data_IF_855376097266
#
_entry.id   IF_855376097266
#
_cell.length_a   1.000
_cell.length_b   1.000
_cell.length_c   1.000
_cell.angle_alpha   90.00
_cell.angle_beta   90.00
_cell.angle_gamma   90.00
#
_symmetry.space_group_name_H-M   'P 1'
#
loop_
_entity.id
_entity.type
_entity.pdbx_description
1 polymer ?
#
# COMPACT_ATOMS: atom_id res chain seq x y z
N UNK A 1 -2.11 -3.97 -3.25
CA UNK A 1 -3.50 -4.71 -2.56
C UNK A 1 -3.97 -4.25 -1.59
N UNK A 2 -4.47 -4.03 -0.70
CA UNK A 2 -5.17 -4.06 0.37
C UNK A 2 -5.61 -4.62 1.15
N UNK A 3 -5.34 -5.06 2.44
CA UNK A 3 -5.88 -6.13 3.19
C UNK A 3 -7.25 -6.19 3.42
N UNK A 4 -7.88 -7.31 3.36
CA UNK A 4 -9.44 -7.44 3.43
C UNK A 4 -9.27 -6.42 5.35
N UNK A 5 -10.69 -6.06 5.70
CA UNK A 5 -11.13 -5.23 6.86
C UNK A 5 -11.14 -6.38 8.26
N UNK A 6 -11.72 -7.91 7.71
CA UNK A 6 -11.77 -8.36 8.44
C UNK A 6 -10.46 -9.14 8.85
N UNK A 7 -9.26 -9.14 8.19
CA UNK A 7 -7.95 -9.59 8.45
C UNK A 7 -8.07 -11.45 7.55
N UNK A 8 -8.79 -11.81 6.88
CA UNK A 8 -9.52 -12.75 6.22
C UNK A 8 -8.04 -12.92 5.06
N UNK A 9 -7.58 -11.78 4.76
CA UNK A 9 -6.66 -11.60 3.31
C UNK A 9 -5.35 -10.87 3.54
N UNK A 10 -4.56 -10.49 3.84
CA UNK A 10 -3.31 -10.16 3.82
C UNK A 10 -3.14 -8.90 2.57
N UNK A 11 -2.53 -7.87 2.91
CA UNK A 11 -1.70 -6.83 2.16
C UNK A 11 -0.74 -7.58 1.24
N UNK A 12 -0.73 -7.46 -0.11
CA UNK A 12 0.04 -7.72 -1.21
C UNK A 12 0.76 -6.91 -1.89
N UNK A 13 2.04 -6.30 -1.94
CA UNK A 13 2.98 -5.98 -2.67
C UNK A 13 3.22 -6.90 -3.90
N UNK A 14 3.12 -6.63 -5.07
CA UNK A 14 3.01 -7.60 -6.44
C UNK A 14 3.97 -6.56 -7.37
N UNK A 15 5.51 -7.40 -7.59
CA UNK A 15 6.59 -7.07 -8.23
C UNK A 15 6.65 -7.51 -9.35
N UNK A 16 6.57 -6.63 -10.75
CA UNK A 16 6.76 -7.73 -12.91
C UNK A 16 8.31 -8.18 -12.28
N UNK A 17 7.92 -9.74 -12.86
CA UNK A 17 9.06 -10.03 -12.81
C UNK A 17 9.94 -10.27 -14.75
N UNK A 18 9.12 -9.18 -15.14
CA UNK A 18 8.89 -9.12 -16.38
C UNK A 18 10.95 -8.57 -16.90
N UNK A 19 11.68 -9.09 -17.27
CA UNK A 19 12.89 -8.68 -17.98
C UNK A 19 13.86 -7.83 -16.66
N UNK A 20 13.74 -8.23 -15.92
CA UNK A 20 14.32 -8.30 -14.50
C UNK A 20 15.91 -7.63 -14.15
N UNK A 21 16.67 -7.63 -15.51
CA UNK A 21 17.84 -7.33 -15.75
C UNK A 21 17.88 -5.82 -16.17
N UNK A 22 16.80 -5.30 -16.84
CA UNK A 22 16.63 -3.92 -17.23
C UNK A 22 16.51 -3.05 -16.44
N UNK A 23 15.65 -3.31 -14.66
CA UNK A 23 15.39 -2.43 -13.80
C UNK A 23 16.53 -1.70 -12.82
N UNK A 24 16.66 -0.68 -12.69
CA UNK A 24 17.59 -0.48 -11.61
C UNK A 24 17.02 -0.37 -10.36
N UNK A 25 18.17 -0.94 -9.46
CA UNK A 25 18.27 -1.45 -8.28
C UNK A 25 17.79 -0.54 -7.11
N UNK A 26 17.68 0.62 -7.68
CA UNK A 26 17.45 2.04 -7.04
C UNK A 26 15.73 2.48 -6.74
N UNK A 27 15.38 2.52 -8.04
CA UNK A 27 14.30 2.49 -8.93
C UNK A 27 13.16 1.61 -8.07
N UNK A 28 13.98 0.21 -7.93
CA UNK A 28 13.08 -0.83 -7.31
C UNK A 28 13.38 -0.58 -5.79
N UNK A 29 13.98 -0.36 -4.87
CA UNK A 29 13.69 -0.19 -3.70
C UNK A 29 13.24 0.96 -3.14
N UNK A 30 12.89 2.16 -4.44
CA UNK A 30 12.36 3.39 -4.02
C UNK A 30 10.20 2.76 -4.38
N UNK A 31 10.69 1.77 -5.22
CA UNK A 31 8.91 1.30 -5.46
C UNK A 31 8.83 0.65 -3.97
N UNK A 32 9.48 -0.51 -3.24
CA UNK A 32 9.22 -1.34 -2.52
C UNK A 32 8.73 -0.65 -0.97
N UNK A 33 9.52 0.41 -1.33
CA UNK A 33 9.26 1.72 0.11
C UNK A 33 8.11 2.60 -0.16
N UNK A 34 7.83 2.58 -1.29
CA UNK A 34 6.36 3.59 -1.69
C UNK A 34 4.57 2.09 -1.60
N UNK A 35 5.23 1.11 -2.44
CA UNK A 35 4.54 0.15 -2.49
C UNK A 35 4.09 -0.77 -0.65
N UNK A 36 4.77 -0.60 -0.12
CA UNK A 36 5.06 -1.95 0.64
C UNK A 36 5.14 -0.74 2.08
N UNK A 37 6.17 -1.20 3.23
CA UNK A 37 6.30 0.06 4.25
C UNK A 37 7.28 0.45 4.12
N UNK A 38 7.33 1.76 4.48
CA UNK A 38 6.35 2.61 5.30
C UNK A 38 4.91 3.29 4.24
N UNK A 39 5.13 2.79 2.93
CA UNK A 39 3.85 3.42 2.37
C UNK A 39 2.49 3.00 2.39
N UNK A 40 2.11 2.80 0.82
CA UNK A 40 0.82 2.09 0.55
C UNK A 40 0.42 1.05 1.51
N UNK A 41 1.18 0.25 1.64
CA UNK A 41 0.94 -1.35 2.28
C UNK A 41 0.59 -0.92 4.24
N UNK A 42 1.27 -0.15 4.46
CA UNK A 42 1.46 0.62 5.65
C UNK A 42 0.26 1.40 6.12
N UNK A 43 -0.34 2.55 5.11
CA UNK A 43 -1.52 3.13 5.33
C UNK A 43 -2.43 2.12 4.99
N UNK A 44 -2.67 1.98 4.62
CA UNK A 44 -3.92 0.96 4.23
C UNK A 44 -4.41 0.22 5.85
N UNK A 45 -2.87 -0.78 6.36
CA UNK A 45 -3.06 -1.22 7.34
C UNK A 45 -3.35 -0.17 8.91
N UNK A 46 -3.06 0.52 8.42
CA UNK A 46 -3.17 1.76 10.10
C UNK A 46 -4.66 2.16 9.37
N UNK A 47 -5.28 2.49 8.41
CA UNK A 47 -6.57 2.81 8.45
C UNK A 47 -7.30 1.73 8.91
N UNK A 48 -7.09 0.48 8.52
CA UNK A 48 -7.99 -1.49 8.54
C UNK A 48 -8.16 -0.86 10.14
N UNK A 49 -7.09 -0.48 11.01
CA UNK A 49 -7.22 -0.76 12.32
C UNK A 49 -8.06 0.51 12.96
N UNK A 50 -8.26 1.33 12.61
CA UNK A 50 -9.06 2.39 12.71
C UNK A 50 -10.38 2.30 13.17
N UNK A 51 -10.65 0.85 14.14
CA UNK A 51 -12.21 0.38 13.83
C UNK A 51 -13.60 1.10 14.18
N UNK A 52 -12.66 2.40 14.99
CA UNK A 52 -14.22 3.56 15.75
C UNK A 52 -14.68 4.51 14.44
N UNK A 53 -13.68 4.57 13.62
CA UNK A 53 -14.29 5.72 12.40
C UNK A 53 -15.35 4.74 11.55
N UNK A 54 -16.35 5.84 10.91
CA UNK A 54 -17.30 5.12 9.71
C UNK A 54 -16.22 4.12 8.74
N UNK A 55 -16.78 3.55 8.03
CA UNK A 55 -17.03 2.50 7.20
C UNK A 55 -16.34 3.72 5.93
N UNK A 56 -17.22 4.77 5.65
CA UNK A 56 -16.94 5.78 4.92
C UNK A 56 -15.50 6.61 4.77
N UNK A 57 -15.10 6.55 6.27
CA UNK A 57 -13.71 7.22 6.37
C UNK A 57 -12.72 6.48 5.93
N UNK A 58 -12.73 5.27 6.12
CA UNK A 58 -11.81 4.16 6.10
C UNK A 58 -11.17 3.14 5.13
N UNK A 59 -12.55 3.92 4.21
CA UNK A 59 -12.69 3.17 2.78
C UNK A 59 -12.92 4.85 1.21
N UNK A 60 -12.81 5.81 1.96
CA UNK A 60 -12.43 6.84 0.68
C UNK A 60 -11.62 6.58 0.09
N UNK A 61 -11.90 6.95 -1.40
CA UNK A 61 -10.74 6.91 -2.48
C UNK A 61 -9.92 8.33 -2.47
N UNK A 62 -8.89 8.58 -1.30
CA UNK A 62 -8.55 9.78 -1.41
C UNK A 62 -7.33 10.02 -2.00
N UNK A 63 -6.96 9.65 -3.49
CA UNK A 63 -5.96 9.82 -4.08
C UNK A 63 -4.58 10.36 -3.53
N UNK A 64 -4.78 11.65 -3.65
CA UNK A 64 -3.70 12.67 -3.53
C UNK A 64 -3.23 12.66 -1.81
N UNK A 65 -3.85 11.88 -0.99
CA UNK A 65 -3.38 11.40 0.59
C UNK A 65 -2.87 9.93 0.23
N UNK A 66 -3.49 9.38 -0.37
CA UNK A 66 -3.08 7.85 -0.37
C UNK A 66 -1.04 8.00 -1.09
N UNK A 67 -1.80 8.90 -2.03
CA UNK A 67 -0.58 8.43 -3.16
C UNK A 67 0.80 9.47 -2.40
N UNK A 68 0.37 11.01 -2.21
CA UNK A 68 1.16 11.66 -1.19
C UNK A 68 1.89 11.41 0.19
N UNK A 69 1.44 9.88 0.70
CA UNK A 69 2.11 9.33 1.61
C UNK A 69 3.03 8.35 1.60
N UNK A 70 2.85 8.03 0.18
CA UNK A 70 3.65 6.78 -0.65
C UNK A 70 4.90 7.57 -0.82
N UNK A 71 4.87 8.92 -1.24
CA UNK A 71 5.89 9.77 -2.57
C UNK A 71 7.26 10.05 -1.16
#
# INVERSE_FOLDING_TARGET
MAPALDGSRPGTYFVPVQNPHTRLRIIEEATAFHEAVPGHHFENARIAMLGDLPLLRRKAPLGAFSEGWAL
#
